data_IF_914164902376
#
_entry.id   IF_914164902376
#
_cell.length_a   1.000
_cell.length_b   1.000
_cell.length_c   1.000
_cell.angle_alpha   90.00
_cell.angle_beta   90.00
_cell.angle_gamma   90.00
#
_symmetry.space_group_name_H-M   'P 1'
#
loop_
_entity.id
_entity.type
_entity.pdbx_description
1 polymer ?
#
# COMPACT_ATOMS: atom_id res chain seq x y z
N UNK A 1 -4.42 17.04 14.61
CA UNK A 1 -4.66 16.68 13.93
C UNK A 1 -4.25 17.67 12.62
N UNK A 2 -3.28 17.43 11.37
CA UNK A 2 -3.07 18.46 10.48
C UNK A 2 -4.48 18.40 9.70
N UNK A 3 -4.77 19.11 9.55
CA UNK A 3 -6.44 19.15 8.30
C UNK A 3 -6.06 19.73 6.77
N UNK A 4 -6.10 19.25 5.85
CA UNK A 4 -6.24 18.99 4.49
C UNK A 4 -6.77 20.58 3.81
N UNK A 5 -7.73 20.98 4.43
CA UNK A 5 -8.73 22.14 4.77
C UNK A 5 -7.66 23.59 4.74
N UNK A 6 -6.64 23.48 5.22
CA UNK A 6 -5.93 24.38 5.37
C UNK A 6 -4.79 25.03 4.12
N UNK A 7 -4.72 23.99 2.85
CA UNK A 7 -4.34 23.79 2.16
C UNK A 7 -4.95 24.32 0.63
N UNK A 8 -4.32 25.28 0.46
CA UNK A 8 -4.87 26.16 -0.57
C UNK A 8 -5.25 25.52 -2.31
N UNK A 9 -4.10 24.66 -2.48
CA UNK A 9 -4.27 23.66 -3.42
C UNK A 9 -4.96 22.85 -3.22
N UNK A 10 -5.40 22.23 -2.01
CA UNK A 10 -6.78 20.85 -1.66
C UNK A 10 -7.79 21.86 -1.72
N UNK A 11 -7.96 23.08 -1.28
CA UNK A 11 -8.85 23.77 -1.42
C UNK A 11 -9.57 24.11 -3.18
N UNK A 12 -8.56 24.41 -3.98
CA UNK A 12 -8.87 24.86 -5.40
C UNK A 12 -8.84 23.24 -6.31
N UNK A 13 -8.46 22.49 -5.54
CA UNK A 13 -8.72 20.74 -6.08
C UNK A 13 -10.00 20.47 -5.87
N UNK A 14 -11.08 20.52 -4.74
CA UNK A 14 -12.25 20.44 -4.63
C UNK A 14 -13.12 21.35 -4.82
N UNK A 15 -12.78 22.43 -5.35
CA UNK A 15 -13.62 23.36 -5.69
C UNK A 15 -14.69 23.20 -6.75
N UNK A 16 -16.07 23.37 -6.30
CA UNK A 16 -16.91 22.85 -6.87
C UNK A 16 -17.29 21.48 -7.46
N UNK A 17 -16.82 20.58 -6.97
CA UNK A 17 -17.00 18.90 -6.79
C UNK A 17 -18.04 19.00 -6.48
N UNK A 18 -19.45 17.79 -6.67
CA UNK A 18 -20.10 16.96 -5.49
C UNK A 18 -19.52 16.48 -4.67
N UNK A 19 -20.20 15.53 -3.73
CA UNK A 19 -19.29 15.27 -2.17
C UNK A 19 -18.55 13.68 -2.69
N UNK A 20 -19.60 12.96 -3.68
CA UNK A 20 -19.03 11.86 -4.10
C UNK A 20 -17.99 11.87 -4.75
N UNK A 21 -17.49 13.01 -5.97
CA UNK A 21 -16.44 12.81 -6.64
C UNK A 21 -15.47 14.00 -6.25
N UNK A 22 -15.53 14.57 -4.40
CA UNK A 22 -15.03 14.94 -3.76
C UNK A 22 -14.02 13.66 -2.97
N UNK A 23 -14.91 12.88 -2.53
CA UNK A 23 -14.06 11.65 -2.18
C UNK A 23 -13.17 10.48 -2.90
N UNK A 24 -13.73 10.96 -4.44
CA UNK A 24 -12.98 10.08 -5.48
C UNK A 24 -11.62 11.05 -5.38
N UNK A 25 -11.79 12.53 -5.62
CA UNK A 25 -10.43 13.09 -5.78
C UNK A 25 -9.73 12.88 -4.76
N UNK A 26 -9.99 13.03 -3.24
CA UNK A 26 -9.28 12.73 -1.85
C UNK A 26 -8.55 11.63 -1.92
N UNK A 27 -9.58 10.59 -2.38
CA UNK A 27 -8.58 8.95 -3.07
C UNK A 27 -7.48 9.10 -3.91
N UNK A 28 -7.67 9.67 -4.57
CA UNK A 28 -6.89 10.12 -5.87
C UNK A 28 -5.83 10.55 -5.59
N UNK A 29 -5.40 11.46 -4.57
CA UNK A 29 -4.34 12.21 -3.97
C UNK A 29 -3.56 11.51 -3.08
N UNK A 30 -4.71 10.65 -2.27
CA UNK A 30 -3.57 9.73 -1.52
C UNK A 30 -2.96 8.81 -2.12
N UNK A 31 -3.64 8.16 -3.28
CA UNK A 31 -2.85 6.81 -3.98
C UNK A 31 -1.63 7.28 -4.82
N UNK A 32 -2.08 8.52 -5.41
CA UNK A 32 -0.74 9.39 -6.38
C UNK A 32 0.55 9.36 -5.25
N UNK A 33 0.12 10.37 -4.36
CA UNK A 33 0.92 10.65 -2.83
C UNK A 33 2.05 9.59 -2.16
N UNK A 34 1.17 8.39 -2.48
CA UNK A 34 1.72 7.31 -1.09
C UNK A 34 3.14 7.17 -1.60
N UNK A 35 3.61 6.75 -3.40
CA UNK A 35 5.33 7.04 -3.71
C UNK A 35 5.77 8.21 -3.26
N UNK A 36 5.40 9.07 -3.02
CA UNK A 36 6.36 10.23 -2.69
C UNK A 36 7.07 10.07 -1.41
N UNK A 37 6.28 9.30 -0.33
CA UNK A 37 6.96 9.37 1.10
C UNK A 37 7.97 8.81 1.03
N UNK A 38 8.37 8.85 2.15
CA UNK A 38 9.69 8.58 2.66
C UNK A 38 9.63 7.04 2.98
N UNK A 39 11.03 6.09 2.94
CA UNK A 39 10.99 4.66 3.54
C UNK A 39 10.48 4.51 4.86
N UNK A 40 10.67 4.82 5.60
CA UNK A 40 10.09 5.19 7.20
C UNK A 40 8.05 4.78 6.65
N UNK A 41 7.67 6.27 6.76
CA UNK A 41 6.84 5.83 5.85
C UNK A 41 5.95 4.96 5.39
N UNK A 42 6.73 4.42 4.08
CA UNK A 42 6.49 2.99 3.61
C UNK A 42 6.77 2.06 4.34
N UNK A 43 7.46 1.86 4.91
CA UNK A 43 7.64 0.51 6.00
C UNK A 43 6.37 0.58 7.31
N UNK A 44 6.20 1.49 7.46
CA UNK A 44 4.83 1.66 8.51
C UNK A 44 3.31 1.41 7.96
N UNK A 45 3.59 1.70 6.44
CA UNK A 45 2.44 1.54 5.48
C UNK A 45 2.39 0.25 5.37
N UNK A 46 3.64 -0.30 5.12
CA UNK A 46 3.21 -2.14 5.24
C UNK A 46 3.57 -2.75 5.99
N UNK A 47 3.41 -2.14 7.44
CA UNK A 47 2.80 -3.05 8.59
C UNK A 47 1.79 -2.74 8.79
N UNK A 48 0.95 -1.76 8.44
CA UNK A 48 -0.21 -2.03 8.63
C UNK A 48 -1.24 -2.18 7.54
N UNK A 49 -0.61 -2.46 6.22
CA UNK A 49 -1.38 -3.73 4.92
C UNK A 49 -1.03 -5.19 5.83
N UNK A 50 0.25 -5.48 6.15
CA UNK A 50 0.13 -6.34 6.76
C UNK A 50 -0.71 -6.86 7.78
N UNK A 51 -1.07 -6.18 9.02
CA UNK A 51 -2.32 -6.10 10.07
C UNK A 51 -3.22 -6.49 9.15
N UNK A 52 -4.21 -5.48 8.37
CA UNK A 52 -4.83 -5.44 7.74
C UNK A 52 -5.82 -6.67 6.84
N UNK A 53 -4.51 -7.33 6.88
CA UNK A 53 -4.20 -8.65 5.59
C UNK A 53 -4.96 -9.62 6.73
N UNK A 54 -3.80 -9.40 7.15
CA UNK A 54 -4.23 -10.66 8.35
C UNK A 54 -5.20 -11.22 8.92
N UNK A 55 -6.28 -10.27 9.00
CA UNK A 55 -7.56 -10.43 9.96
C UNK A 55 -8.14 -10.48 8.93
N UNK A 56 -8.29 -10.53 7.75
CA UNK A 56 -9.38 -11.37 6.73
C UNK A 56 -9.46 -12.50 6.25
N UNK A 57 -11.18 -12.24 5.89
CA UNK A 57 -11.15 -13.65 4.97
C UNK A 57 -10.53 -13.98 3.94
N UNK A 58 -10.46 -14.73 2.62
CA UNK A 58 -9.48 -14.86 2.01
C UNK A 58 -10.17 -13.72 0.34
N UNK A 59 -11.39 -14.14 0.92
CA UNK A 59 -11.96 -12.89 -0.53
C UNK A 59 -11.57 -11.77 -0.33
N UNK A 60 -11.81 -10.87 0.42
CA UNK A 60 -11.91 -9.92 0.52
C UNK A 60 -10.24 -9.46 0.51
N UNK A 61 -9.42 -10.55 1.51
CA UNK A 61 -7.99 -10.32 1.40
C UNK A 61 -7.74 -10.04 0.13
N UNK A 62 -7.71 -11.17 -0.92
CA UNK A 62 -7.33 -11.26 -2.22
C UNK A 62 -7.99 -10.03 -3.18
N UNK A 63 -9.11 -9.37 -2.96
CA UNK A 63 -9.72 -8.63 -3.73
C UNK A 63 -8.77 -7.05 -3.23
N UNK A 64 -8.45 -6.81 -2.46
CA UNK A 64 -7.63 -5.75 -1.54
C UNK A 64 -6.21 -5.84 -2.39
N UNK A 65 -5.39 -6.98 -2.42
CA UNK A 65 -4.00 -7.52 -3.11
C UNK A 65 -4.33 -6.92 -4.61
N UNK A 66 -5.40 -7.47 -4.87
CA UNK A 66 -5.09 -7.36 -6.69
C UNK A 66 -5.90 -5.94 -6.99
N UNK A 67 -6.49 -4.79 -6.20
CA UNK A 67 -6.50 -3.42 -6.08
C UNK A 67 -8.36 -3.67 -6.77
N UNK A 68 -9.19 -4.58 -6.50
CA UNK A 68 -10.38 -5.12 -7.21
C UNK A 68 -11.27 -4.89 -5.53
N UNK A 69 -10.95 -4.87 -4.32
CA UNK A 69 -11.91 -3.80 -3.72
C UNK A 69 -12.80 -3.38 -3.66
N UNK A 70 -14.19 -3.98 -3.70
CA UNK A 70 -15.05 -2.21 -3.30
C UNK A 70 -14.99 -1.38 -2.57
N UNK A 71 -15.11 -0.30 -2.32
CA UNK A 71 -15.29 1.02 -1.63
C UNK A 71 -15.40 0.31 0.00
N UNK A 72 -16.81 -0.38 0.16
CA UNK A 72 -17.28 -0.88 1.38
C UNK A 72 -16.33 -2.01 1.81
N UNK A 73 -15.99 -3.00 0.85
CA UNK A 73 -14.76 -4.17 1.65
C UNK A 73 -13.68 -3.46 2.06
N UNK A 74 -13.38 -2.43 1.22
CA UNK A 74 -11.76 -1.79 1.85
C UNK A 74 -12.40 -1.25 3.13
N UNK A 75 -13.15 -0.03 3.29
CA UNK A 75 -13.66 0.30 4.73
C UNK A 75 -13.42 -0.58 5.67
N UNK A 76 -14.69 -1.73 5.44
CA UNK A 76 -14.97 -2.25 6.22
C UNK A 76 -13.33 -3.04 6.86
N UNK A 77 -12.55 -3.50 6.13
CA UNK A 77 -11.20 -4.09 6.13
C UNK A 77 -10.42 -2.79 7.20
N UNK A 78 -9.96 -1.60 6.77
CA UNK A 78 -9.86 -0.74 7.84
C UNK A 78 -10.73 -0.84 9.00
N UNK A 79 -11.84 -0.49 9.10
CA UNK A 79 -12.45 -0.49 10.69
C UNK A 79 -12.11 -1.95 10.88
N UNK A 80 -11.92 -2.87 10.50
CA UNK A 80 -11.19 -4.46 11.33
C UNK A 80 -9.80 -3.84 12.42
N UNK A 81 -8.97 -3.13 11.65
CA UNK A 81 -7.63 -2.51 12.44
C UNK A 81 -8.27 -1.77 14.09
N UNK A 82 -7.24 -2.45 14.49
CA UNK A 82 -7.17 -1.39 16.38
C UNK A 82 -7.33 0.40 15.62
N UNK A 83 -7.73 0.89 16.67
CA UNK A 83 -8.20 2.49 16.31
C UNK A 83 -6.42 2.70 16.63
N UNK A 84 -5.32 2.51 17.14
CA UNK A 84 -3.96 3.15 16.95
C UNK A 84 -3.35 2.97 15.64
N UNK A 85 -3.76 2.21 14.65
CA UNK A 85 -3.82 1.55 13.25
C UNK A 85 -4.82 2.34 12.61
N UNK A 86 -5.76 2.56 12.86
CA UNK A 86 -6.32 3.27 12.37
C UNK A 86 -6.33 4.54 12.62
N UNK A 87 -5.85 5.84 13.34
CA UNK A 87 -4.95 6.71 13.60
C UNK A 87 -4.22 7.03 12.39
N UNK A 88 -2.77 5.65 12.57
CA UNK A 88 -1.39 5.91 11.88
C UNK A 88 -1.86 5.87 10.31
N UNK A 89 -2.68 4.74 9.88
CA UNK A 89 -3.47 5.28 8.76
C UNK A 89 -3.79 6.18 7.99
N UNK A 90 -4.63 7.00 8.91
CA UNK A 90 -5.32 8.19 8.64
C UNK A 90 -4.13 9.18 8.70
N UNK A 91 -2.97 9.11 9.13
CA UNK A 91 -2.02 10.17 9.04
C UNK A 91 -1.25 9.85 8.28
N UNK A 92 -0.75 8.32 7.23
CA UNK A 92 0.00 8.08 6.59
C UNK A 92 -0.97 8.40 5.00
N UNK A 93 -2.20 8.49 5.08
CA UNK A 93 -2.69 9.51 3.78
C UNK A 93 -3.03 10.50 4.03
N UNK A 94 -2.97 10.97 5.07
CA UNK A 94 -2.90 12.62 5.03
C UNK A 94 -1.81 13.29 4.28
N UNK A 95 -0.15 12.62 5.02
CA UNK A 95 0.89 12.73 4.57
C UNK A 95 1.48 12.24 2.82
N UNK A 96 0.34 11.16 2.35
CA UNK A 96 0.67 11.23 0.66
C UNK A 96 0.02 12.34 0.56
N UNK A 97 -1.59 12.35 0.90
CA UNK A 97 -2.24 13.73 -0.26
C UNK A 97 -1.05 15.02 -0.10
N UNK A 98 -0.83 15.30 0.98
CA UNK A 98 -0.40 16.62 1.03
C UNK A 98 0.88 16.59 0.20
N UNK A 99 1.92 15.13 0.30
CA UNK A 99 2.89 15.17 -0.58
C UNK A 99 2.87 15.29 -1.87
N UNK A 100 1.42 14.93 -2.84
CA UNK A 100 1.02 15.08 -4.38
C UNK A 100 0.50 16.13 -4.25
N UNK A 101 -0.29 17.49 -3.14
CA UNK A 101 -0.74 18.50 -3.06
C UNK A 101 0.72 19.78 -3.47
N UNK A 102 1.90 19.35 -2.64
CA UNK A 102 3.04 20.21 -2.75
C UNK A 102 3.75 19.57 -3.72
N UNK A 103 3.83 18.37 -4.29
CA UNK A 103 4.67 18.40 -5.75
C UNK A 103 5.85 17.86 -5.08
N UNK A 104 5.90 17.24 -3.88
CA UNK A 104 6.98 16.86 -3.42
C UNK A 104 7.94 15.34 -4.57
N UNK A 105 8.93 15.66 -5.00
CA UNK A 105 9.37 14.53 -5.85
C UNK A 105 9.59 13.40 -5.44
N UNK A 106 8.79 12.53 -5.95
CA UNK A 106 9.07 10.68 -5.79
C UNK A 106 10.57 10.34 -6.08
N UNK A 107 10.96 9.65 -4.87
CA UNK A 107 12.12 9.32 -5.13
C UNK A 107 12.44 8.05 -6.31
N UNK A 108 13.71 8.28 -7.03
CA UNK A 108 13.95 7.67 -8.18
C UNK A 108 13.30 6.13 -8.47
N UNK A 109 12.72 5.48 -9.09
CA UNK A 109 12.73 4.27 -9.62
C UNK A 109 14.54 3.28 -9.50
N UNK A 110 14.71 2.13 -9.01
CA UNK A 110 15.61 1.64 -8.75
C UNK A 110 15.27 0.09 -8.99
N UNK A 111 15.42 -0.31 -10.31
CA UNK A 111 14.91 -1.95 -10.79
C UNK A 111 16.26 -2.77 -10.17
N UNK A 112 17.49 -2.07 -9.50
CA UNK A 112 18.12 -2.89 -9.08
C UNK A 112 18.09 -3.34 -7.59
N UNK A 113 17.69 -2.12 -7.02
CA UNK A 113 17.55 -2.72 -5.56
C UNK A 113 15.97 -3.51 -5.02
N UNK A 114 15.01 -3.40 -6.57
CA UNK A 114 13.83 -4.17 -6.23
C UNK A 114 14.31 -5.34 -6.70
N UNK A 115 14.85 -5.64 -7.92
CA UNK A 115 15.59 -7.30 -8.02
C UNK A 115 16.47 -7.48 -6.84
N UNK A 116 17.27 -6.86 -6.41
CA UNK A 116 18.06 -7.20 -5.30
C UNK A 116 17.12 -7.65 -3.26
N UNK A 117 15.87 -7.11 -3.52
CA UNK A 117 15.14 -7.03 -2.49
C UNK A 117 14.07 -8.63 -2.94
N UNK A 118 14.30 -8.62 -4.11
CA UNK A 118 13.14 -10.01 -4.71
C UNK A 118 14.10 -11.59 -4.63
N UNK A 119 15.54 -11.09 -4.90
CA UNK A 119 16.11 -12.31 -4.44
C UNK A 119 16.25 -12.60 -3.12
N UNK A 120 16.52 -11.32 -2.13
CA UNK A 120 16.74 -11.56 -0.94
C UNK A 120 15.29 -12.15 -0.32
N UNK A 121 14.12 -12.05 -0.80
CA UNK A 121 13.03 -12.06 -0.28
C UNK A 121 13.24 -14.04 -0.57
N UNK A 122 13.27 -14.13 -2.14
CA UNK A 122 13.46 -15.84 -2.20
C UNK A 122 14.12 -16.53 -1.64
N UNK A 123 15.27 -15.90 -0.77
CA UNK A 123 16.37 -17.08 0.12
C UNK A 123 15.57 -16.83 1.44
N UNK A 124 14.87 -16.26 1.57
CA UNK A 124 14.30 -16.58 3.44
C UNK A 124 12.77 -17.58 3.14
N UNK A 125 12.05 -17.80 1.91
CA UNK A 125 11.52 -18.58 1.29
C UNK A 125 11.66 -19.89 1.27
N UNK A 126 10.64 -21.41 1.71
CA UNK A 126 11.01 -22.48 1.25
C UNK A 126 10.87 -22.47 -0.34
N UNK A 127 11.67 -23.45 -1.09
CA UNK A 127 11.83 -23.31 -2.68
C UNK A 127 10.59 -23.66 -3.19
N UNK A 128 9.62 -24.46 -2.80
CA UNK A 128 8.06 -24.60 -3.59
C UNK A 128 7.42 -23.13 -3.45
N UNK A 129 7.79 -22.18 -2.23
CA UNK A 129 6.95 -21.02 -1.85
C UNK A 129 7.73 -19.81 -2.67
N UNK A 130 8.90 -20.18 -3.25
CA UNK A 130 9.81 -19.13 -3.92
C UNK A 130 9.00 -18.78 -5.38
N UNK A 131 8.85 -20.07 -5.61
CA UNK A 131 8.21 -20.64 -7.13
C UNK A 131 6.79 -20.42 -6.82
N UNK A 132 6.12 -19.84 -6.28
CA UNK A 132 4.51 -19.91 -6.05
C UNK A 132 4.61 -18.72 -6.16
N UNK A 133 5.30 -17.95 -5.23
CA UNK A 133 5.32 -16.36 -5.12
C UNK A 133 5.76 -15.60 -6.33
N UNK A 134 6.75 -16.56 -6.99
CA UNK A 134 7.23 -15.47 -8.51
C UNK A 134 6.08 -15.51 -9.36
N UNK A 135 5.77 -16.63 -9.52
CA UNK A 135 4.29 -16.77 -10.22
C UNK A 135 2.96 -16.05 -9.76
N UNK A 136 2.87 -15.51 -8.51
CA UNK A 136 1.56 -14.58 -7.94
C UNK A 136 2.04 -12.95 -8.10
N UNK A 137 3.46 -12.80 -8.19
CA UNK A 137 4.21 -11.40 -8.57
C UNK A 137 3.66 -11.14 -10.18
N UNK A 138 3.68 -12.17 -10.86
CA UNK A 138 3.67 -11.83 -12.27
C UNK A 138 2.66 -11.84 -12.92
N UNK A 139 1.37 -13.11 -12.44
CA UNK A 139 -0.15 -13.04 -12.69
C UNK A 139 -1.12 -12.64 -12.26
N UNK A 140 -0.89 -11.22 -10.88
CA UNK A 140 -1.13 -10.93 -9.92
C UNK A 140 -2.61 -10.88 -9.88
N UNK A 141 -3.29 -10.24 -11.22
CA UNK A 141 -4.70 -9.39 -11.80
C UNK A 141 -5.36 -10.62 -12.30
N UNK A 142 -4.75 -11.60 -12.48
CA UNK A 142 -5.72 -13.29 -13.04
C UNK A 142 -5.16 -14.17 -11.72
N UNK A 143 -5.14 -14.14 -10.90
CA UNK A 143 -5.28 -14.91 -9.67
C UNK A 143 -6.73 -15.18 -8.93
N UNK A 144 -6.48 -16.30 -8.60
CA UNK A 144 -7.42 -16.45 -7.49
C UNK A 144 -7.60 -15.25 -6.11
N UNK A 145 -8.35 -14.95 -5.66
CA UNK A 145 -8.45 -14.05 -4.48
C UNK A 145 -8.14 -14.75 -3.52
N UNK A 146 -7.91 -15.87 -3.34
CA UNK A 146 -7.16 -17.19 -2.56
C UNK A 146 -6.07 -17.03 -2.67
N UNK A 147 -5.34 -17.18 -3.70
CA UNK A 147 -3.74 -16.88 -4.21
C UNK A 147 -3.76 -15.84 -4.18
N UNK A 148 -3.99 -14.84 -4.56
CA UNK A 148 -3.55 -13.36 -4.16
C UNK A 148 -3.46 -12.94 -3.00
N UNK A 149 -4.46 -13.44 -2.04
CA UNK A 149 -4.20 -13.29 -0.15
C UNK A 149 -3.50 -13.71 0.25
N UNK A 150 -3.18 -15.27 -0.27
CA UNK A 150 -1.76 -16.05 0.13
C UNK A 150 -0.23 -14.88 -0.04
N UNK A 151 -0.41 -14.72 -1.20
CA UNK A 151 0.92 -14.17 -2.05
C UNK A 151 1.04 -12.53 -1.35
N UNK A 152 -0.14 -12.05 -0.95
CA UNK A 152 -0.15 -10.74 -0.12
C UNK A 152 0.35 -11.04 1.10
N UNK A 153 -0.15 -11.83 1.79
CA UNK A 153 0.13 -11.72 2.97
C UNK A 153 1.70 -12.53 3.54
N UNK A 154 2.25 -13.10 2.43
CA UNK A 154 3.60 -13.90 2.56
C UNK A 154 3.94 -12.54 2.19
N UNK A 155 3.91 -11.68 1.35
CA UNK A 155 4.97 -10.42 1.37
C UNK A 155 4.95 -9.66 2.01
N UNK A 156 3.87 -9.45 2.64
CA UNK A 156 3.95 -8.17 4.05
C UNK A 156 4.60 -8.45 4.96
N UNK A 157 4.36 -10.10 5.25
CA UNK A 157 5.12 -10.71 6.45
C UNK A 157 6.36 -10.34 6.29
N UNK A 158 7.21 -10.68 5.59
CA UNK A 158 8.45 -10.53 4.87
C UNK A 158 9.34 -8.68 4.88
N UNK A 159 8.59 -7.73 4.96
CA UNK A 159 8.78 -7.27 4.41
C UNK A 159 10.11 -6.01 5.68
N UNK A 160 9.74 -6.16 6.74
CA UNK A 160 10.28 -5.91 7.81
C UNK A 160 11.96 -6.85 8.20
N UNK A 161 11.70 -8.19 7.87
CA UNK A 161 12.06 -9.00 8.02
C UNK A 161 13.13 -9.20 7.17
N UNK A 162 13.30 -8.42 6.19
CA UNK A 162 14.47 -8.10 5.29
C UNK A 162 15.78 -7.17 5.66
N UNK A 163 15.11 -6.64 6.44
CA UNK A 163 16.14 -5.13 6.78
C UNK A 163 16.75 -4.35 5.66
N UNK A 164 17.48 -3.45 6.19
CA UNK A 164 17.74 -2.44 4.86
C UNK A 164 18.94 -3.09 4.05
N UNK A 165 19.15 -3.02 2.76
CA UNK A 165 18.45 -2.15 1.94
C UNK A 165 17.10 -2.71 1.36
N UNK A 166 17.03 -3.92 1.72
CA UNK A 166 15.92 -4.33 0.70
C UNK A 166 14.66 -4.59 1.42
N UNK A 167 14.16 -3.85 2.41
CA UNK A 167 13.01 -3.83 2.82
C UNK A 167 12.30 -2.49 2.20
N UNK A 168 13.25 -1.29 2.46
CA UNK A 168 12.77 -0.08 1.57
C UNK A 168 12.61 -0.32 0.34
N UNK A 169 13.74 -1.30 -0.40
CA UNK A 169 13.18 -1.26 -1.56
C UNK A 169 11.96 -2.19 -2.08
N UNK A 170 11.32 -2.89 -1.67
CA UNK A 170 10.31 -3.91 -1.10
C UNK A 170 9.45 -3.31 -0.82
N UNK A 171 9.39 -2.04 0.14
CA UNK A 171 7.69 -1.36 0.63
C UNK A 171 7.64 -0.45 -0.66
N UNK A 172 9.28 0.03 -1.00
CA UNK A 172 8.93 0.87 -2.35
C UNK A 172 7.85 0.55 -3.56
N UNK A 173 7.94 -0.91 -4.13
CA UNK A 173 7.52 -1.17 -4.59
C UNK A 173 6.08 -1.99 -4.91
N UNK A 174 5.61 -1.92 -3.64
CA UNK A 174 4.41 -2.52 -2.98
C UNK A 174 3.43 -1.59 -2.96
N UNK A 175 3.64 -0.19 -3.24
CA UNK A 175 2.84 0.67 -3.21
C UNK A 175 2.57 1.72 -4.98
N UNK A 176 3.42 1.16 -5.59
CA UNK A 176 3.48 1.54 -7.20
C UNK A 176 2.33 0.37 -7.31
N UNK A 177 1.72 1.46 -8.35
CA UNK A 177 0.35 0.55 -8.91
C UNK A 177 0.51 0.96 -10.44
#
# INVERSE_FOLDING_TARGET
>A
MAELSGLPAFEERLKGLPDDERRNAIDALEAKGMSRLGDEALLERAALVGEMLGGLDPDTCGAIVRGQASPAQFSKALASLPPSAIHAWAELAFQAARAELTGEPAPPDDPSAVKAALSALGQRLPAPEVQRLGTALTNLRILSNTEACWAGRRIYAEVHELGAPHDRALARMLVKR
#
